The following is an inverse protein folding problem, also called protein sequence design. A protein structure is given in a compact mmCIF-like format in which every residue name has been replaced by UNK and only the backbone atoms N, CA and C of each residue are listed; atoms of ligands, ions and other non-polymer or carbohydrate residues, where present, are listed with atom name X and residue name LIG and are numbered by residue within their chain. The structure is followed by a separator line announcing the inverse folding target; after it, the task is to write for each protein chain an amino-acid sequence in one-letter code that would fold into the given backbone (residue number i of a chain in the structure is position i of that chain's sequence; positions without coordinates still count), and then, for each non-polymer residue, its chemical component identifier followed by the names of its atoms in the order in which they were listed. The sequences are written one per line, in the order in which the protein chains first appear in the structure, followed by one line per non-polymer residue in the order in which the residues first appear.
data_IF_129146255325
#
_entry.id   IF_129146255325
#
_cell.length_a   1.000
_cell.length_b   1.000
_cell.length_c   1.000
_cell.angle_alpha   90.00
_cell.angle_beta   90.00
_cell.angle_gamma   90.00
#
_symmetry.space_group_name_H-M   'P 1'
#
loop_
_entity.id
_entity.type
_entity.pdbx_description
1 polymer ?
#
# COMPACT_ATOMS: atom_id res chain seq x y z
N UNK A 1 9.71 -7.72 -0.57
CA UNK A 1 9.73 -6.31 0.52
C UNK A 1 9.91 -6.42 1.57
N UNK A 2 9.50 -5.98 2.64
CA UNK A 2 10.05 -5.72 4.15
C UNK A 2 8.63 -5.80 4.60
N UNK A 3 7.15 -5.87 4.17
CA UNK A 3 5.82 -6.03 4.62
C UNK A 3 5.51 -4.61 4.66
N UNK A 4 6.52 -3.37 4.38
CA UNK A 4 5.62 -1.94 4.21
C UNK A 4 4.79 -1.80 2.62
N UNK A 5 4.40 -1.13 2.55
CA UNK A 5 3.20 -0.30 1.36
C UNK A 5 3.80 0.51 1.05
N UNK A 6 4.34 0.54 -0.42
CA UNK A 6 4.67 1.52 -0.93
C UNK A 6 3.70 2.60 -1.15
N UNK A 7 3.46 3.37 -1.36
CA UNK A 7 2.66 4.66 -1.86
C UNK A 7 3.19 5.31 -3.02
N UNK A 8 2.61 6.17 -3.59
CA UNK A 8 3.40 7.35 -4.44
C UNK A 8 2.16 8.31 -4.47
N UNK A 9 2.48 9.57 -4.38
CA UNK A 9 1.29 10.54 -4.88
C UNK A 9 1.12 10.27 -6.32
N UNK A 10 -0.11 10.52 -6.96
CA UNK A 10 -0.31 11.45 -8.37
C UNK A 10 0.43 11.78 -9.05
N UNK A 11 0.23 12.11 -10.58
CA UNK A 11 1.57 13.11 -10.96
C UNK A 11 0.92 14.96 -10.43
N UNK A 12 1.56 15.46 -10.14
CA UNK A 12 1.75 16.68 -9.70
C UNK A 12 1.34 16.99 -8.45
N UNK A 13 0.80 15.68 -7.92
CA UNK A 13 1.10 15.48 -6.14
C UNK A 13 2.28 15.74 -4.99
N UNK A 14 2.49 16.53 -4.49
CA UNK A 14 3.66 16.16 -3.30
C UNK A 14 2.91 16.90 -1.79
N UNK A 15 3.61 16.49 -0.84
CA UNK A 15 3.10 17.05 0.04
C UNK A 15 3.15 18.76 0.33
N UNK A 16 3.79 19.37 -0.51
CA UNK A 16 3.87 20.99 -0.10
C UNK A 16 2.50 21.30 -1.02
N UNK A 17 2.01 20.77 -2.60
CA UNK A 17 0.49 20.84 -2.90
C UNK A 17 -0.13 20.36 -2.22
N UNK A 18 -0.48 19.45 -1.63
CA UNK A 18 -1.56 18.67 -0.67
C UNK A 18 -1.62 19.57 0.60
N UNK A 19 -0.59 20.18 0.78
CA UNK A 19 -0.62 20.95 2.52
C UNK A 19 -0.43 20.41 3.65
N UNK A 20 0.57 18.77 3.50
CA UNK A 20 0.51 17.84 4.66
C UNK A 20 1.99 18.59 5.44
N UNK A 21 1.64 18.55 6.51
CA UNK A 21 3.08 19.15 7.75
C UNK A 21 3.70 18.09 7.95
N UNK A 22 3.10 16.44 7.94
CA UNK A 22 3.88 15.78 8.70
C UNK A 22 3.08 15.30 9.91
N UNK A 23 2.25 16.09 10.20
CA UNK A 23 1.87 15.71 11.83
C UNK A 23 0.13 15.18 11.98
N UNK A 24 -0.13 14.94 11.04
CA UNK A 24 -1.96 14.25 10.67
C UNK A 24 -1.58 12.57 11.07
N UNK A 25 -3.00 12.32 11.10
CA UNK A 25 -2.96 10.72 11.21
C UNK A 25 -3.23 10.61 9.72
N UNK A 26 -2.70 9.74 9.79
CA UNK A 26 -2.90 9.46 8.09
C UNK A 26 -4.11 7.82 8.15
N UNK A 27 -5.10 7.77 7.43
CA UNK A 27 -6.12 6.77 6.86
C UNK A 27 -5.79 6.56 5.62
N UNK A 28 -5.73 5.11 5.32
CA UNK A 28 -5.76 4.58 4.06
C UNK A 28 -6.85 3.47 3.85
N UNK A 29 -7.54 3.82 3.14
CA UNK A 29 -8.85 2.97 2.69
C UNK A 29 -8.62 2.42 1.05
N UNK A 30 -8.74 1.06 0.79
CA UNK A 30 -8.96 0.83 -0.68
C UNK A 30 -8.07 -0.32 -0.90
N UNK A 31 -6.95 -1.03 0.52
CA UNK A 31 -6.18 -1.62 -0.40
C UNK A 31 -6.60 -3.42 0.00
N UNK A 32 -8.13 -3.40 -0.28
CA UNK A 32 -8.87 -4.92 -0.21
C UNK A 32 -8.17 -5.56 -1.52
N UNK A 33 -8.13 -5.03 -2.81
CA UNK A 33 -7.17 -5.45 -3.53
C UNK A 33 -5.81 -6.46 -3.78
N UNK A 34 -5.25 -5.62 -2.94
CA UNK A 34 -4.10 -6.69 -2.59
C UNK A 34 -4.29 -7.66 -1.94
N UNK A 35 -5.58 -8.45 -1.17
CA UNK A 35 -5.67 -9.63 -0.47
C UNK A 35 -6.66 -10.81 -1.34
N UNK A 36 -6.99 -10.45 -2.93
CA UNK A 36 -7.69 -10.84 -3.83
C UNK A 36 -6.25 -12.15 -4.06
N UNK A 37 -7.26 -13.46 -4.39
CA UNK A 37 -6.66 -14.69 -5.12
C UNK A 37 -6.16 -14.24 -6.37
N UNK A 38 -6.41 -13.05 -7.18
CA UNK A 38 -5.92 -12.47 -8.48
C UNK A 38 -4.80 -11.29 -8.19
N UNK A 39 -4.53 -10.90 -7.33
CA UNK A 39 -3.28 -9.79 -7.02
C UNK A 39 -2.52 -10.79 -6.80
N UNK A 40 -2.43 -11.93 -6.60
CA UNK A 40 -1.04 -13.12 -5.74
C UNK A 40 -0.77 -13.40 -7.28
N UNK A 41 -1.66 -14.16 -8.66
CA UNK A 41 -1.41 -14.26 -9.77
C UNK A 41 -1.08 -13.50 -10.99
N UNK A 42 -2.21 -12.60 -10.99
CA UNK A 42 -2.21 -10.94 -11.90
C UNK A 42 -0.97 -9.66 -11.64
N UNK A 43 -1.08 -9.69 -10.32
CA UNK A 43 -0.29 -8.53 -9.61
C UNK A 43 -1.96 -7.69 -9.48
N UNK A 44 -1.43 -6.38 -8.84
CA UNK A 44 -3.13 -5.68 -8.81
C UNK A 44 -3.74 -5.19 -10.12
N UNK A 45 -4.34 -5.89 -10.60
CA UNK A 45 -5.34 -6.10 -11.75
C UNK A 45 -6.37 -4.63 -11.80
N UNK A 46 -6.14 -3.93 -12.62
CA UNK A 46 -7.39 -2.69 -12.49
C UNK A 46 -6.36 -0.87 -11.79
N UNK A 47 -7.27 -0.03 -11.07
CA UNK A 47 -6.87 1.17 -10.81
C UNK A 47 -5.58 0.42 -9.55
N UNK A 48 -4.83 1.28 -9.31
CA UNK A 48 -4.04 0.63 -7.85
C UNK A 48 -4.39 1.64 -7.05
N UNK A 49 -5.19 2.71 -7.13
CA UNK A 49 -5.26 4.15 -6.39
C UNK A 49 -5.87 3.32 -5.16
N UNK A 50 -5.31 3.97 -3.84
CA UNK A 50 -6.04 3.92 -2.60
C UNK A 50 -6.79 5.66 -2.54
N UNK A 51 -7.83 5.27 -1.28
CA UNK A 51 -7.86 6.83 -0.84
C UNK A 51 -7.01 7.33 0.31
N UNK A 52 -6.27 8.15 0.55
CA UNK A 52 -5.51 8.49 1.68
C UNK A 52 -6.27 9.93 2.28
N UNK A 53 -6.81 9.64 3.74
CA UNK A 53 -7.22 11.01 4.17
C UNK A 53 -6.10 11.47 5.45
N UNK A 54 -5.65 12.42 5.22
CA UNK A 54 -4.70 13.24 6.43
C UNK A 54 -5.77 13.75 7.36
N UNK A 55 -5.55 13.62 8.89
CA UNK A 55 -6.04 14.68 9.76
C UNK A 55 -5.24 14.83 10.47
N UNK A 56 -5.64 16.26 10.46
CA UNK A 56 -4.54 17.67 10.52
C UNK A 56 -5.17 17.72 12.24
N UNK A 57 -4.34 18.24 13.19
CA UNK A 57 -4.79 18.18 15.07
C UNK A 57 -5.62 19.69 15.05
N UNK A 58 -5.64 20.65 13.33
CA UNK A 58 -6.49 21.55 13.53
C UNK A 58 -7.57 21.08 13.50
N UNK A 59 -8.20 19.89 13.27
CA UNK A 59 -9.11 19.45 12.52
C UNK A 59 -9.58 19.32 10.72
N UNK A 60 -8.64 20.05 10.32
CA UNK A 60 -8.84 20.35 8.71
C UNK A 60 -8.61 18.67 8.39
N UNK A 61 -9.44 18.54 7.36
CA UNK A 61 -9.25 17.21 6.53
C UNK A 61 -8.29 17.42 5.29
N UNK A 62 -7.95 16.40 4.91
CA UNK A 62 -7.37 16.23 3.55
C UNK A 62 -7.59 15.27 2.86
N UNK A 63 -8.23 15.18 1.81
CA UNK A 63 -8.21 13.86 1.27
C UNK A 63 -7.54 13.82 0.21
N UNK A 64 -6.86 12.65 -1.05
CA UNK A 64 -6.33 12.46 -2.00
C UNK A 64 -5.99 10.91 -2.36
N UNK A 65 -5.75 11.09 -3.47
CA UNK A 65 -5.37 9.56 -3.92
C UNK A 65 -3.89 9.35 -4.03
N UNK A 66 -3.58 7.90 -3.81
CA UNK A 66 -2.32 7.65 -3.99
C UNK A 66 -2.35 6.57 -4.62
N UNK A 67 -0.86 5.76 -5.44
CA UNK A 67 -1.08 4.75 -6.14
C UNK A 67 0.03 3.68 -5.16
N UNK A 68 -0.86 2.61 -5.17
CA UNK A 68 0.18 1.53 -4.71
C UNK A 68 1.12 0.84 -5.53
N UNK A 69 2.30 1.27 -4.84
CA UNK A 69 3.69 0.46 -6.24
C UNK A 69 3.63 -1.12 -5.64
N UNK A 70 3.10 -1.61 -5.59
CA UNK A 70 3.48 -3.74 -5.68
C UNK A 70 2.85 -3.85 -6.81
N UNK A 71 4.31 -3.97 -7.11
CA UNK A 71 4.01 -3.55 -9.02
C UNK A 71 4.04 -5.32 -9.20
N UNK A 72 4.26 -6.39 -9.10
CA UNK A 72 4.69 -7.92 -9.34
C UNK A 72 3.81 -8.59 -8.33
N UNK A 73 3.18 -9.62 -9.16
CA UNK A 73 2.83 -10.62 -8.10
C UNK A 73 3.41 -11.04 -6.98
N UNK A 74 3.94 -11.19 -7.37
CA UNK A 74 5.15 -11.85 -6.36
C UNK A 74 5.47 -10.79 -4.94
N UNK A 75 5.29 -9.51 -4.93
CA UNK A 75 5.40 -8.78 -4.26
C UNK A 75 3.92 -8.68 -3.45
N UNK A 76 2.81 -8.60 -4.26
CA UNK A 76 1.84 -8.81 -3.49
C UNK A 76 1.89 -9.89 -2.39
N UNK A 77 2.54 -11.12 -3.10
CA UNK A 77 3.08 -12.35 -2.19
C UNK A 77 3.36 -12.37 -0.80
N UNK A 78 4.63 -11.62 -1.06
CA UNK A 78 4.74 -10.35 0.30
C UNK A 78 4.66 -9.91 0.97
N UNK A 79 3.96 -8.62 0.85
CA UNK A 79 3.64 -7.65 1.51
C UNK A 79 2.15 -8.87 2.11
N UNK A 80 1.32 -9.70 1.69
CA UNK A 80 0.12 -10.62 2.21
C UNK A 80 0.97 -11.33 3.18
N UNK A 81 2.34 -11.80 3.35
CA UNK A 81 2.77 -12.45 4.40
C UNK A 81 3.69 -11.60 5.70
N UNK A 82 3.77 -10.09 5.44
CA UNK A 82 4.34 -9.42 6.22
C UNK A 82 5.83 -9.53 6.04
N UNK A 83 6.20 -9.67 4.88
CA UNK A 83 7.60 -9.39 4.27
C UNK A 83 7.84 -10.91 3.73
N UNK A 84 8.71 -10.51 2.74
CA UNK A 84 9.93 -11.80 1.86
C UNK A 84 10.54 -12.94 2.81
N UNK A 85 11.18 -12.75 4.08
CA UNK A 85 11.38 -13.40 4.79
C UNK A 85 10.32 -14.12 6.06
N UNK A 86 9.10 -13.75 6.37
CA UNK A 86 8.41 -14.29 6.46
C UNK A 86 7.54 -15.53 5.24
N UNK A 87 7.46 -15.14 4.39
CA UNK A 87 7.06 -15.84 3.15
C UNK A 87 8.17 -17.14 3.13
N UNK A 88 9.52 -16.81 2.63
CA UNK A 88 10.45 -17.99 2.43
C UNK A 88 10.38 -18.74 3.67
N UNK A 89 10.02 -18.41 5.00
CA UNK A 89 10.49 -19.27 6.34
C UNK A 89 9.28 -20.11 6.16
N UNK A 90 8.27 -19.49 5.41
CA UNK A 90 6.70 -20.31 6.03
C UNK A 90 6.88 -21.57 4.87
N UNK A 91 7.17 -21.12 3.80
CA UNK A 91 7.09 -22.09 2.70
C UNK A 91 8.61 -23.48 3.17
N UNK A 92 9.84 -23.05 3.47
CA UNK A 92 10.72 -24.11 3.75
C UNK A 92 10.11 -24.99 5.14
N UNK A 93 8.88 -24.49 6.02
CA UNK A 93 8.64 -25.13 7.00
C UNK A 93 7.46 -26.37 6.29
N UNK A 94 6.45 -25.40 4.94
CA UNK A 94 6.03 -26.71 4.34
C UNK A 94 7.06 -27.60 2.88
N UNK A 95 7.94 -27.48 3.04
CA UNK A 95 9.03 -28.71 2.01
C UNK A 95 9.51 -29.58 2.83
N UNK A 96 8.94 -30.43 2.54
CA UNK A 96 9.77 -31.88 2.95
C UNK A 96 10.97 -32.24 1.96
#
# INVERSE_FOLDING_TARGET
GMGILPLQFLEDDNADSLGLTGYETFEIAGIEALFTPQAETTGLAGDRQVTVTAKGEDGMRRQFRALVRVDTPKEVSYYRHGGILQYVLRNLLHED
#
